data_IF_768071312854
#
_entry.id   IF_768071312854
#
_cell.length_a   1.000
_cell.length_b   1.000
_cell.length_c   1.000
_cell.angle_alpha   90.00
_cell.angle_beta   90.00
_cell.angle_gamma   90.00
#
_symmetry.space_group_name_H-M   'P 1'
#
loop_
_entity.id
_entity.type
_entity.pdbx_description
1 polymer ?
#
# COMPACT_ATOMS: atom_id res chain seq x y z
N UNK A 1 3.87 -49.02 42.39
CA UNK A 1 2.61 -47.57 42.32
C UNK A 1 3.90 -46.66 42.36
N UNK A 2 4.35 -46.11 41.01
CA UNK A 2 5.39 -44.84 40.99
C UNK A 2 4.96 -43.92 40.43
N UNK A 3 4.43 -42.67 41.32
CA UNK A 3 4.27 -41.44 40.96
C UNK A 3 5.14 -40.49 40.66
N UNK A 4 5.14 -40.40 38.65
CA UNK A 4 5.97 -39.21 38.48
C UNK A 4 5.13 -37.63 38.88
N UNK A 5 6.74 -37.11 39.35
CA UNK A 5 6.08 -35.17 39.46
C UNK A 5 6.70 -35.35 38.16
N UNK A 6 5.40 -34.82 37.52
CA UNK A 6 5.60 -33.71 36.27
C UNK A 6 6.27 -32.06 37.45
N UNK A 7 7.30 -32.02 37.52
CA UNK A 7 7.72 -30.56 37.48
C UNK A 7 7.83 -29.95 36.31
N UNK A 8 6.66 -29.31 35.99
CA UNK A 8 6.81 -27.92 34.63
C UNK A 8 7.54 -26.88 35.43
N UNK A 9 8.90 -26.92 35.28
CA UNK A 9 9.70 -25.59 35.35
C UNK A 9 9.41 -24.99 34.23
N UNK A 10 8.03 -23.98 34.22
CA UNK A 10 7.92 -22.83 33.69
C UNK A 10 8.91 -22.12 34.14
N UNK A 11 10.18 -21.62 33.38
CA UNK A 11 10.65 -20.88 33.69
C UNK A 11 9.95 -19.18 33.23
N UNK A 12 9.47 -18.43 34.43
CA UNK A 12 9.32 -17.15 33.99
C UNK A 12 9.76 -16.16 33.49
N UNK A 13 10.40 -16.63 31.92
CA UNK A 13 10.79 -15.64 31.32
C UNK A 13 9.86 -14.77 31.01
N UNK A 14 9.37 -13.55 31.57
CA UNK A 14 8.51 -12.68 31.43
C UNK A 14 8.58 -12.46 30.12
N UNK A 15 7.38 -12.33 29.54
CA UNK A 15 6.02 -12.51 29.32
C UNK A 15 5.92 -11.06 28.99
N UNK A 16 6.61 -9.87 28.69
CA UNK A 16 6.20 -8.69 27.93
C UNK A 16 5.65 -9.10 26.65
N UNK A 17 4.04 -9.49 26.37
CA UNK A 17 4.07 -9.66 25.87
C UNK A 17 3.46 -8.28 24.67
N UNK A 18 4.63 -8.01 23.67
CA UNK A 18 4.57 -6.85 23.03
C UNK A 18 4.03 -6.56 22.05
N UNK A 19 2.65 -6.11 22.71
CA UNK A 19 1.73 -5.10 21.54
C UNK A 19 1.93 -4.50 20.63
N UNK A 20 1.18 -5.03 19.22
CA UNK A 20 1.23 -4.09 18.19
C UNK A 20 1.22 -2.61 18.38
N UNK A 21 0.20 -2.10 18.71
CA UNK A 21 0.06 -0.73 19.57
C UNK A 21 1.38 -0.13 19.96
N UNK A 22 2.31 -0.87 20.39
CA UNK A 22 3.21 -0.62 21.34
C UNK A 22 4.50 -0.21 20.15
N UNK A 23 3.91 -0.77 18.99
CA UNK A 23 5.48 -0.73 18.21
C UNK A 23 5.49 0.16 16.96
N UNK A 24 6.19 0.28 16.18
CA UNK A 24 6.90 1.43 15.15
C UNK A 24 5.22 0.98 14.07
N UNK A 25 4.84 2.11 14.05
CA UNK A 25 3.73 1.95 12.75
C UNK A 25 4.20 1.23 11.60
N UNK A 26 3.21 0.95 11.04
CA UNK A 26 4.00 -0.08 9.70
C UNK A 26 3.80 1.21 8.44
N UNK A 27 4.47 1.46 7.65
CA UNK A 27 4.19 2.06 6.23
C UNK A 27 3.46 1.70 6.15
N UNK A 28 3.13 0.43 5.10
CA UNK A 28 1.90 -0.46 4.25
C UNK A 28 1.37 -1.37 5.16
N UNK A 29 0.22 -1.18 5.80
CA UNK A 29 -0.02 -2.24 6.73
C UNK A 29 -0.73 -3.52 5.83
N UNK A 30 -0.96 -3.48 4.40
CA UNK A 30 -1.85 -3.93 3.78
C UNK A 30 -0.34 -5.56 3.53
N UNK A 31 0.85 -5.49 3.64
CA UNK A 31 1.89 -6.05 3.36
C UNK A 31 1.73 -7.03 5.48
N UNK A 32 1.46 -6.06 6.15
CA UNK A 32 2.04 -6.50 7.28
C UNK A 32 3.77 -6.07 7.97
N UNK A 33 3.19 -6.67 9.27
CA UNK A 33 4.74 -6.53 10.33
C UNK A 33 6.04 -7.44 9.88
N UNK A 34 5.52 -8.50 9.47
CA UNK A 34 6.82 -9.69 8.70
C UNK A 34 7.05 -9.08 7.65
N UNK A 35 6.87 -8.20 6.36
CA UNK A 35 6.86 -7.89 5.83
C UNK A 35 8.04 -6.52 5.84
N UNK A 36 7.53 -5.82 6.37
CA UNK A 36 8.37 -4.32 7.05
C UNK A 36 9.29 -4.89 7.55
N UNK A 37 9.53 -5.88 8.76
CA UNK A 37 10.51 -6.28 9.41
C UNK A 37 11.50 -6.81 8.55
N UNK A 38 11.17 -7.46 7.39
CA UNK A 38 11.86 -8.26 6.19
C UNK A 38 12.78 -6.88 5.75
N UNK A 39 12.38 -6.00 4.94
CA UNK A 39 12.70 -4.83 4.36
C UNK A 39 13.40 -4.43 5.32
N UNK A 40 13.16 -3.78 6.58
CA UNK A 40 14.15 -3.15 7.74
C UNK A 40 15.24 -3.80 7.72
N UNK A 41 15.23 -4.90 7.83
CA UNK A 41 16.51 -6.38 8.33
C UNK A 41 17.40 -6.41 6.57
N UNK A 42 16.82 -5.83 5.34
CA UNK A 42 17.02 -5.87 4.09
C UNK A 42 17.93 -4.33 4.50
N UNK A 43 17.75 -3.86 4.36
CA UNK A 43 18.40 -1.97 4.93
C UNK A 43 19.87 -2.63 5.76
N UNK A 44 19.26 -3.54 6.65
CA UNK A 44 20.77 -3.01 7.38
C UNK A 44 21.92 -4.45 6.51
N UNK A 45 21.70 -4.99 5.66
CA UNK A 45 22.45 -5.96 4.99
C UNK A 45 23.69 -5.24 4.31
N UNK A 46 24.93 -5.21 4.41
CA UNK A 46 25.92 -4.13 3.76
C UNK A 46 26.17 -4.92 2.70
N UNK A 47 26.50 -5.89 1.87
CA UNK A 47 26.89 -6.46 1.18
C UNK A 47 25.75 -5.90 -0.03
N UNK A 48 26.44 -5.31 -1.15
CA UNK A 48 25.14 -4.90 -2.06
C UNK A 48 24.52 -6.30 -2.89
N UNK A 49 25.58 -7.17 -3.36
CA UNK A 49 24.86 -8.31 -4.00
C UNK A 49 23.59 -9.00 -3.30
N UNK A 50 24.22 -9.11 -1.84
CA UNK A 50 22.87 -9.63 -1.16
C UNK A 50 22.22 -8.73 -0.43
N UNK A 51 22.07 -8.24 -0.47
CA UNK A 51 20.60 -7.05 -0.20
C UNK A 51 19.53 -7.14 -1.68
N UNK A 52 20.38 -6.88 -2.99
CA UNK A 52 19.61 -7.46 -4.09
C UNK A 52 19.19 -8.47 -4.29
N UNK A 53 19.55 -9.76 -3.49
CA UNK A 53 19.18 -10.52 -3.76
C UNK A 53 17.68 -10.86 -2.67
N UNK A 54 18.31 -10.22 -1.31
CA UNK A 54 17.13 -10.01 -0.47
C UNK A 54 15.75 -9.32 -1.05
N UNK A 55 15.91 -8.08 -1.44
CA UNK A 55 14.72 -7.47 -2.13
C UNK A 55 13.89 -8.41 -2.85
N UNK A 56 14.86 -8.98 -3.93
CA UNK A 56 13.76 -10.12 -4.77
C UNK A 56 12.92 -11.21 -4.02
N UNK A 57 14.05 -11.96 -3.19
CA UNK A 57 12.85 -12.41 -2.07
C UNK A 57 11.85 -12.00 -1.67
N UNK A 58 12.26 -10.98 -0.90
CA UNK A 58 10.85 -9.82 -0.53
C UNK A 58 9.81 -9.55 -1.79
N UNK A 59 10.64 -9.06 -2.85
CA UNK A 59 9.54 -8.99 -3.93
C UNK A 59 8.53 -10.26 -4.34
N UNK A 60 9.38 -11.81 -4.33
CA UNK A 60 9.03 -12.54 -4.19
C UNK A 60 7.51 -13.57 -3.62
N UNK A 61 7.50 -12.51 -2.52
CA UNK A 61 6.78 -13.09 -1.09
C UNK A 61 5.62 -11.74 -1.19
N UNK A 62 5.81 -11.01 -1.55
CA UNK A 62 4.84 -10.08 -1.46
C UNK A 62 3.81 -10.30 -3.06
N UNK A 63 4.36 -10.99 -4.18
CA UNK A 63 3.50 -11.03 -5.15
C UNK A 63 2.97 -12.37 -4.65
N UNK A 64 3.33 -12.72 -4.16
CA UNK A 64 2.62 -14.76 -3.55
C UNK A 64 1.72 -14.22 -2.55
N UNK A 65 1.74 -12.86 -2.25
CA UNK A 65 0.34 -12.91 -0.95
C UNK A 65 -0.70 -12.41 -1.90
N UNK A 66 -0.55 -11.62 -3.27
CA UNK A 66 -1.80 -11.14 -4.20
C UNK A 66 -1.35 -11.69 -5.70
N UNK A 67 -2.02 -13.06 -5.62
CA UNK A 67 -1.70 -14.61 -6.30
C UNK A 67 -2.54 -13.69 -7.81
N UNK A 68 -3.60 -13.56 -7.41
CA UNK A 68 -4.35 -12.92 -8.98
C UNK A 68 -4.25 -11.23 -9.61
N UNK A 69 -2.92 -10.53 -9.12
CA UNK A 69 -2.32 -9.81 -9.40
C UNK A 69 -1.07 -10.07 -10.41
N UNK A 70 -0.66 -11.20 -9.94
CA UNK A 70 0.59 -11.27 -10.07
C UNK A 70 0.40 -11.31 -11.84
N UNK A 71 -0.44 -11.78 -12.57
CA UNK A 71 -0.53 -12.30 -14.10
C UNK A 71 -0.57 -10.26 -14.92
N UNK A 72 -0.95 -9.52 -13.90
CA UNK A 72 -0.61 -7.86 -14.56
C UNK A 72 0.54 -7.44 -14.55
N UNK A 73 0.93 -7.17 -15.49
CA UNK A 73 2.09 -6.81 -16.11
C UNK A 73 2.47 -5.67 -15.75
N UNK A 74 2.10 -4.42 -15.26
CA UNK A 74 2.15 -3.71 -14.12
C UNK A 74 2.23 -3.70 -12.71
N UNK A 75 1.93 -4.67 -12.09
CA UNK A 75 1.98 -4.90 -10.89
C UNK A 75 3.37 -5.25 -10.50
N UNK A 76 4.48 -5.83 -11.07
CA UNK A 76 5.43 -5.90 -10.93
C UNK A 76 6.59 -4.86 -10.24
N UNK A 77 5.93 -3.80 -11.12
CA UNK A 77 6.40 -2.20 -11.20
C UNK A 77 6.15 -1.79 -9.84
N UNK A 78 4.73 -1.89 -9.16
CA UNK A 78 4.09 -1.42 -7.56
C UNK A 78 4.46 -2.04 -6.71
N UNK A 79 5.21 -3.37 -6.99
CA UNK A 79 5.65 -3.90 -5.75
C UNK A 79 6.87 -3.59 -5.82
N UNK A 80 8.15 -2.98 -6.86
CA UNK A 80 9.18 -2.14 -6.24
C UNK A 80 9.41 -0.72 -5.87
N UNK A 81 8.17 -0.26 -6.19
CA UNK A 81 7.52 1.06 -5.71
C UNK A 81 7.33 1.18 -3.90
N UNK A 82 6.53 -0.10 -3.81
CA UNK A 82 6.20 -0.40 -2.57
C UNK A 82 7.13 -0.50 -1.57
N UNK A 83 8.23 -1.50 -2.12
CA UNK A 83 9.55 -2.24 -1.43
C UNK A 83 10.44 -0.45 -1.04
N UNK A 84 10.60 0.45 -2.17
CA UNK A 84 11.23 1.22 -1.98
C UNK A 84 10.60 2.37 -0.85
N UNK A 85 9.11 2.92 -0.81
CA UNK A 85 8.33 3.10 0.18
C UNK A 85 8.56 2.64 1.37
N UNK A 86 8.44 1.77 1.26
CA UNK A 86 8.45 0.46 2.72
C UNK A 86 9.68 1.44 3.27
N UNK A 87 11.29 0.74 2.70
CA UNK A 87 12.32 1.16 3.12
C UNK A 87 12.97 2.32 2.99
N UNK A 88 11.91 3.49 3.25
CA UNK A 88 11.84 5.16 3.33
C UNK A 88 12.84 5.19 2.06
N UNK A 89 13.17 5.09 1.38
CA UNK A 89 14.00 5.32 0.00
C UNK A 89 16.20 4.69 -0.09
N UNK A 90 15.74 4.03 1.65
CA UNK A 90 17.39 3.64 1.89
C UNK A 90 18.17 2.90 1.35
N UNK A 91 17.41 2.15 0.36
CA UNK A 91 17.31 0.67 -0.24
C UNK A 91 18.50 1.11 -0.87
N UNK A 92 19.16 1.09 -1.44
CA UNK A 92 20.71 1.17 -2.11
C UNK A 92 20.74 -0.67 -3.33
N UNK A 93 19.91 -0.53 -3.74
CA UNK A 93 20.00 -1.67 -4.98
C UNK A 93 19.90 -1.54 -6.28
N UNK A 94 20.07 -2.17 -7.40
CA UNK A 94 20.10 -2.83 -8.34
C UNK A 94 18.35 -2.98 -8.76
N UNK A 95 17.22 -1.42 -8.78
CA UNK A 95 16.05 -1.80 -9.49
C UNK A 95 15.97 -2.23 -10.28
N UNK A 96 15.27 -3.09 -11.29
CA UNK A 96 15.09 -3.54 -12.46
C UNK A 96 14.38 -2.50 -13.29
N UNK A 97 13.57 -1.77 -12.50
CA UNK A 97 12.20 -0.61 -12.96
C UNK A 97 12.65 0.96 -12.61
N UNK A 98 12.32 1.62 -13.33
CA UNK A 98 12.40 2.87 -12.32
C UNK A 98 11.59 2.93 -11.51
N UNK A 99 12.02 3.64 -10.20
CA UNK A 99 11.09 3.57 -8.85
C UNK A 99 10.76 5.42 -9.10
N UNK A 100 9.33 5.36 -8.17
CA UNK A 100 8.90 6.38 -8.06
C UNK A 100 10.08 7.06 -6.97
N UNK A 101 9.78 8.20 -7.30
CA UNK A 101 10.81 9.39 -6.25
C UNK A 101 10.14 9.95 -5.03
N UNK A 102 10.79 9.57 -4.19
CA UNK A 102 10.00 10.51 -2.86
C UNK A 102 9.40 11.58 -3.17
N UNK A 103 10.31 13.14 -4.08
CA UNK A 103 9.49 14.26 -4.07
C UNK A 103 8.01 14.16 -5.15
N UNK A 104 7.73 13.15 -5.59
CA UNK A 104 6.73 12.87 -6.28
C UNK A 104 5.39 12.23 -5.21
N UNK A 105 5.56 11.81 -4.25
CA UNK A 105 4.49 11.10 -3.30
C UNK A 105 4.49 12.50 -2.41
N UNK A 106 5.11 13.54 -2.00
CA UNK A 106 5.03 14.68 -1.20
C UNK A 106 3.98 15.78 -1.88
N UNK A 107 3.62 15.38 -3.69
CA UNK A 107 3.32 16.55 -4.35
C UNK A 107 1.94 16.59 -3.88
N UNK A 108 1.64 17.90 -3.38
CA UNK A 108 -0.34 17.96 -3.27
C UNK A 108 -0.91 17.86 -4.32
N UNK A 109 -1.88 16.89 -4.80
CA UNK A 109 -2.21 16.86 -5.92
C UNK A 109 -3.12 18.34 -6.52
N UNK A 110 -2.95 18.13 -7.74
CA UNK A 110 -3.72 19.77 -7.98
C UNK A 110 -5.43 20.54 -8.05
N UNK A 111 -5.63 20.99 -7.64
CA UNK A 111 -6.89 21.32 -7.42
C UNK A 111 -7.85 21.08 -8.25
N UNK A 112 -8.70 20.32 -7.99
CA UNK A 112 -10.27 19.87 -8.86
C UNK A 112 -11.12 21.18 -9.11
N UNK A 113 -11.10 22.06 -9.88
CA UNK A 113 -12.17 22.73 -9.45
C UNK A 113 -13.48 22.63 -9.72
N UNK A 114 -14.60 22.41 -8.61
CA UNK A 114 -15.60 21.73 -8.84
C UNK A 114 -16.24 22.73 -9.27
N UNK A 115 -16.92 23.34 -10.45
CA UNK A 115 -17.57 24.40 -10.83
C UNK A 115 -18.71 23.58 -10.81
N UNK A 116 -19.94 23.86 -9.69
CA UNK A 116 -21.08 22.98 -9.91
C UNK A 116 -22.35 24.29 -9.77
N UNK A 117 -22.41 24.21 -11.11
CA UNK A 117 -23.13 25.67 -11.14
C UNK A 117 -24.55 25.46 -10.56
N UNK A 118 -25.09 26.27 -9.44
CA UNK A 118 -26.31 25.80 -8.86
C UNK A 118 -27.46 25.60 -9.40
N UNK A 119 -27.99 24.26 -9.09
CA UNK A 119 -29.10 23.71 -9.69
C UNK A 119 -30.40 24.06 -8.82
N UNK A 120 -31.41 24.39 -9.85
CA UNK A 120 -32.37 25.32 -9.46
C UNK A 120 -33.53 23.94 -8.78
N UNK A 121 -33.32 22.99 -9.20
CA UNK A 121 -34.12 21.83 -8.28
C UNK A 121 -33.45 20.72 -8.73
N UNK A 122 -32.78 20.75 -6.93
CA UNK A 122 -31.53 19.52 -6.63
C UNK A 122 -32.16 17.78 -6.82
N UNK A 123 -33.21 17.83 -6.47
CA UNK A 123 -34.06 16.81 -6.71
C UNK A 123 -33.97 15.89 -7.83
N UNK A 124 -33.99 16.53 -9.19
CA UNK A 124 -33.99 16.39 -10.45
C UNK A 124 -32.78 16.17 -11.11
N UNK A 125 -31.83 16.58 -10.32
CA UNK A 125 -30.40 16.24 -10.68
C UNK A 125 -30.15 17.45 -12.25
N UNK A 126 -28.70 17.45 -12.28
CA UNK A 126 -28.48 18.66 -13.78
C UNK A 126 -28.80 18.16 -14.99
N UNK A 127 -29.06 16.82 -15.43
CA UNK A 127 -29.14 16.22 -16.35
C UNK A 127 -30.13 16.40 -16.84
N UNK A 128 -31.52 16.38 -15.87
CA UNK A 128 -32.90 16.68 -16.13
C UNK A 128 -32.77 18.38 -17.15
N UNK A 129 -32.59 19.30 -15.72
CA UNK A 129 -32.33 20.53 -16.16
C UNK A 129 -31.67 20.93 -17.62
N UNK A 130 -30.86 20.36 -17.71
CA UNK A 130 -29.85 20.49 -19.13
C UNK A 130 -30.87 20.03 -20.44
N UNK A 131 -31.61 18.62 -20.22
CA UNK A 131 -32.57 18.01 -20.82
C UNK A 131 -33.42 19.62 -21.75
N UNK A 132 -34.63 19.82 -20.60
CA UNK A 132 -35.16 20.96 -20.62
C UNK A 132 -34.73 22.18 -21.66
N UNK A 133 -33.43 22.43 -21.19
CA UNK A 133 -33.05 24.06 -21.52
C UNK A 133 -32.74 23.25 -23.25
N UNK A 134 -32.25 21.97 -23.67
CA UNK A 134 -32.46 21.81 -25.04
C UNK A 134 -33.51 22.04 -25.67
N UNK A 135 -34.14 21.02 -24.74
CA UNK A 135 -35.49 21.24 -25.75
C UNK A 135 -36.44 22.31 -25.63
N UNK A 136 -36.01 23.49 -24.53
CA UNK A 136 -36.91 24.41 -24.73
C UNK A 136 -36.51 25.14 -25.82
N UNK A 137 -35.14 25.06 -26.47
CA UNK A 137 -34.31 25.55 -27.26
C UNK A 137 -34.40 24.52 -28.86
N UNK A 138 -35.14 24.08 -29.14
CA UNK A 138 -35.75 23.10 -30.11
C UNK A 138 -36.84 24.09 -30.81
N UNK A 139 -36.87 24.24 -32.76
CA UNK A 139 -37.38 24.86 -32.83
C UNK A 139 -39.07 24.09 -32.43
N UNK A 140 -40.51 24.36 -32.23
CA UNK A 140 -41.42 23.79 -32.54
C UNK A 140 -41.33 22.92 -33.97
N UNK A 141 -41.65 21.06 -33.76
CA UNK A 141 -41.31 20.77 -34.85
C UNK A 141 -42.79 20.53 -35.53
N UNK A 142 -42.73 20.53 -36.71
CA UNK A 142 -44.39 20.20 -37.53
C UNK A 142 -44.59 18.67 -37.63
#
# INVERSE_FOLDING_TARGET
MNTFPLKETYSNSDKNMIYNTQQKKLIMPEYGRNIQNMVDYCVTVKNREERTKCAYAIINIMGNMFPHLRDVNDFKHILWDHLAIMSDFKLDIDYPYEVIKQEELNTPPGHIDYSRPTMKYRHYGKILERMIKIAAAMEDGT
#
